data_IF_077810032471
#
_entry.id   IF_077810032471
#
_cell.length_a   1.000
_cell.length_b   1.000
_cell.length_c   1.000
_cell.angle_alpha   90.00
_cell.angle_beta   90.00
_cell.angle_gamma   90.00
#
_symmetry.space_group_name_H-M   'P 1'
#
loop_
_entity.id
_entity.type
_entity.pdbx_description
1 polymer ?
#
# COMPACT_ATOMS: atom_id res chain seq x y z
N UNK A 1 -21.38 37.37 36.15
CA UNK A 1 -22.46 37.72 35.25
C UNK A 1 -23.25 36.16 35.71
N UNK A 2 -24.97 36.02 35.70
CA UNK A 2 -25.52 35.18 35.59
C UNK A 2 -25.41 34.59 34.28
N UNK A 3 -25.56 33.38 34.10
CA UNK A 3 -25.67 32.36 32.79
C UNK A 3 -26.99 32.97 32.04
N UNK A 4 -26.86 33.52 30.85
CA UNK A 4 -27.80 33.73 29.80
C UNK A 4 -28.43 32.50 29.48
N UNK A 5 -27.91 31.46 29.45
CA UNK A 5 -28.40 30.03 29.00
C UNK A 5 -28.72 29.10 30.13
N UNK A 6 -29.93 28.94 29.57
CA UNK A 6 -30.79 27.65 30.79
C UNK A 6 -30.10 26.32 30.55
N UNK A 7 -29.23 26.20 31.49
CA UNK A 7 -28.56 24.88 31.77
C UNK A 7 -29.05 23.68 31.38
N UNK A 8 -30.74 23.29 31.60
CA UNK A 8 -30.69 21.95 31.08
C UNK A 8 -31.04 21.52 30.09
N UNK A 9 -31.30 22.93 28.96
CA UNK A 9 -31.57 23.38 27.47
C UNK A 9 -30.22 22.90 27.01
N UNK A 10 -29.36 23.05 27.58
CA UNK A 10 -27.72 23.45 26.98
C UNK A 10 -27.73 21.55 27.17
N UNK A 11 -27.71 21.28 28.60
CA UNK A 11 -27.62 20.00 28.50
C UNK A 11 -27.93 19.27 27.84
N UNK A 12 -29.25 19.41 27.33
CA UNK A 12 -30.07 18.14 26.35
C UNK A 12 -29.14 18.50 24.84
N UNK A 13 -28.82 19.48 24.40
CA UNK A 13 -28.62 19.91 23.38
C UNK A 13 -26.87 19.33 22.98
N UNK A 14 -26.38 19.36 24.53
CA UNK A 14 -24.64 19.04 24.45
C UNK A 14 -24.82 17.34 24.55
N UNK A 15 -26.18 16.81 25.42
CA UNK A 15 -26.34 15.14 25.00
C UNK A 15 -27.17 14.69 23.41
N UNK A 16 -27.42 15.19 22.76
CA UNK A 16 -27.53 15.39 21.37
C UNK A 16 -26.28 15.12 20.51
N UNK A 17 -25.38 16.13 21.04
CA UNK A 17 -23.87 16.36 20.11
C UNK A 17 -23.50 15.41 20.59
N UNK A 18 -23.25 14.46 21.95
CA UNK A 18 -22.47 13.94 22.57
C UNK A 18 -22.73 12.38 21.95
N UNK A 19 -24.58 12.17 21.72
CA UNK A 19 -24.97 10.51 20.78
C UNK A 19 -23.91 11.03 19.02
N UNK A 20 -24.01 12.43 18.65
CA UNK A 20 -23.55 12.42 16.97
C UNK A 20 -21.82 12.23 17.01
N UNK A 21 -20.92 12.57 18.20
CA UNK A 21 -20.30 12.17 18.13
C UNK A 21 -19.85 11.11 18.41
N UNK A 22 -20.70 9.56 19.43
CA UNK A 22 -20.27 8.29 19.64
C UNK A 22 -20.01 8.02 18.48
N UNK A 23 -21.06 8.50 17.79
CA UNK A 23 -21.73 7.40 16.46
C UNK A 23 -20.75 7.50 15.20
N UNK A 24 -19.72 9.06 15.72
CA UNK A 24 -18.96 9.13 14.53
C UNK A 24 -17.81 8.38 14.74
N UNK A 25 -17.47 8.23 16.25
CA UNK A 25 -16.18 7.72 17.10
C UNK A 25 -16.04 6.35 16.80
N UNK A 26 -17.40 5.66 16.78
CA UNK A 26 -17.50 4.09 16.47
C UNK A 26 -17.48 3.81 15.04
N UNK A 27 -17.66 4.60 14.21
CA UNK A 27 -17.54 4.88 12.84
C UNK A 27 -15.78 5.16 11.96
N UNK A 28 -15.13 5.72 13.02
CA UNK A 28 -13.42 6.27 12.87
C UNK A 28 -12.68 5.26 13.78
N UNK A 29 -12.62 4.27 14.28
CA UNK A 29 -11.53 3.68 15.06
C UNK A 29 -10.11 4.34 14.75
N UNK A 30 -9.81 3.88 16.03
CA UNK A 30 -8.43 4.74 16.05
C UNK A 30 -6.97 3.79 14.98
N UNK A 31 -6.13 5.04 14.80
CA UNK A 31 -5.10 4.27 13.62
C UNK A 31 -4.26 3.41 14.31
N UNK A 32 -4.45 1.83 13.81
CA UNK A 32 -4.08 0.41 14.19
C UNK A 32 -2.46 0.92 13.94
N UNK A 33 -1.48 -0.05 14.74
CA UNK A 33 -0.16 -0.12 14.95
C UNK A 33 -0.06 -1.13 13.55
N UNK A 34 -0.78 -1.59 13.08
CA UNK A 34 -0.67 -2.64 12.07
C UNK A 34 0.62 -1.89 10.93
N UNK A 35 1.38 -2.50 10.37
CA UNK A 35 2.08 -2.38 8.96
C UNK A 35 1.31 -2.36 7.78
N UNK A 36 1.51 -1.20 7.24
CA UNK A 36 0.82 -1.31 5.51
C UNK A 36 2.21 -1.76 4.75
N UNK A 37 1.94 -2.44 3.50
CA UNK A 37 3.31 -3.08 2.70
C UNK A 37 2.79 -1.35 1.53
N UNK A 38 4.08 -1.13 1.25
CA UNK A 38 4.62 0.00 0.02
C UNK A 38 4.01 -0.50 -1.52
N UNK A 39 4.35 -1.82 -1.12
CA UNK A 39 3.77 -2.13 -2.92
C UNK A 39 2.74 -3.97 -2.63
N UNK A 40 2.07 -4.03 -3.42
CA UNK A 40 1.20 -5.38 -3.82
C UNK A 40 1.75 -5.75 -5.22
N UNK A 41 2.13 -6.62 -5.61
CA UNK A 41 2.84 -7.61 -6.85
C UNK A 41 1.96 -8.33 -6.72
N UNK A 42 0.76 -8.13 -8.53
CA UNK A 42 0.03 -9.25 -8.36
C UNK A 42 0.88 -10.33 -9.50
N UNK A 43 0.67 -11.44 -9.29
CA UNK A 43 1.26 -12.16 -10.13
C UNK A 43 0.41 -13.42 -10.14
N UNK A 44 0.06 -14.29 -11.80
CA UNK A 44 -0.73 -15.16 -12.14
C UNK A 44 -0.38 -16.62 -11.44
N UNK A 45 -1.94 -16.89 -10.32
CA UNK A 45 -1.51 -17.92 -10.25
C UNK A 45 -0.96 -19.23 -10.78
N UNK A 46 -0.89 -19.51 -12.24
CA UNK A 46 -0.02 -20.60 -12.76
C UNK A 46 2.17 -20.45 -12.73
N UNK A 47 2.02 -19.47 -12.07
CA UNK A 47 3.55 -18.71 -11.74
C UNK A 47 3.93 -18.73 -10.09
N UNK A 48 2.51 -18.71 -9.62
CA UNK A 48 3.46 -18.85 -8.13
C UNK A 48 3.65 -19.85 -7.28
N UNK A 49 5.07 -20.02 -6.55
CA UNK A 49 5.37 -21.18 -5.99
C UNK A 49 6.14 -20.39 -4.43
N UNK A 50 6.13 -21.15 -3.52
CA UNK A 50 6.56 -20.73 -1.87
C UNK A 50 7.91 -19.90 -1.95
N UNK A 51 8.74 -19.93 -3.17
CA UNK A 51 10.02 -19.04 -2.96
C UNK A 51 9.80 -17.78 -4.18
N UNK A 52 8.85 -17.66 -4.31
CA UNK A 52 8.04 -16.21 -5.83
C UNK A 52 8.95 -15.19 -5.27
N UNK A 53 8.95 -14.68 -3.65
CA UNK A 53 9.50 -13.25 -3.47
C UNK A 53 10.75 -13.50 -3.46
N UNK A 54 11.62 -14.49 -3.25
CA UNK A 54 13.10 -14.32 -3.56
C UNK A 54 13.34 -14.37 -5.10
N UNK A 55 12.63 -15.34 -5.79
CA UNK A 55 13.22 -15.10 -7.32
C UNK A 55 12.67 -13.38 -7.93
N UNK A 56 11.75 -12.90 -7.73
CA UNK A 56 11.47 -11.71 -7.76
C UNK A 56 12.30 -10.82 -8.02
N UNK A 57 12.84 -10.57 -5.73
CA UNK A 57 14.13 -10.48 -5.54
C UNK A 57 15.80 -10.39 -6.26
N UNK A 58 15.68 -11.51 -6.74
CA UNK A 58 16.94 -11.77 -7.42
C UNK A 58 16.71 -11.38 -9.17
N UNK A 59 15.60 -11.13 -9.47
CA UNK A 59 15.40 -10.59 -10.87
C UNK A 59 15.35 -9.28 -10.72
N UNK A 60 14.84 -8.73 -10.11
CA UNK A 60 15.18 -6.97 -9.66
C UNK A 60 16.79 -6.44 -9.46
N UNK A 61 17.01 -7.06 -8.31
CA UNK A 61 18.96 -7.00 -8.18
C UNK A 61 19.57 -7.26 -9.62
N UNK A 62 19.27 -8.45 -10.47
CA UNK A 62 19.60 -8.67 -11.65
C UNK A 62 19.45 -7.68 -12.83
N UNK A 63 18.13 -7.18 -12.53
CA UNK A 63 17.99 -5.59 -13.45
C UNK A 63 19.05 -4.85 -13.05
N UNK A 64 18.97 -4.17 -11.68
CA UNK A 64 20.06 -3.34 -10.90
C UNK A 64 20.97 -2.95 -11.53
N UNK A 65 21.99 -4.44 -11.37
CA UNK A 65 23.07 -4.87 -11.76
C UNK A 65 23.74 -5.18 -13.10
N UNK A 66 22.64 -4.68 -13.77
CA UNK A 66 22.89 -4.37 -15.80
C UNK A 66 22.55 -3.19 -16.00
N UNK A 67 21.82 -2.71 -15.39
CA UNK A 67 21.42 -1.45 -16.67
C UNK A 67 21.55 0.32 -15.01
N UNK A 68 21.69 -0.34 -14.13
CA UNK A 68 22.40 0.80 -12.98
C UNK A 68 23.23 0.53 -11.99
N UNK A 69 24.35 -0.25 -12.53
CA UNK A 69 25.22 -0.90 -11.32
C UNK A 69 25.85 0.14 -9.96
N UNK A 70 25.97 1.44 -10.51
CA UNK A 70 26.54 2.59 -9.93
C UNK A 70 25.25 3.65 -8.55
N UNK A 71 25.58 3.53 -7.68
CA UNK A 71 24.01 4.79 -7.66
C UNK A 71 24.21 6.26 -8.37
N UNK A 72 25.16 6.85 -8.91
CA UNK A 72 24.57 8.15 -9.57
C UNK A 72 23.92 7.53 -11.10
N UNK A 73 24.03 6.23 -11.03
CA UNK A 73 23.00 5.41 -12.89
C UNK A 73 22.38 5.23 -12.31
N UNK A 74 21.56 4.77 -11.00
CA UNK A 74 20.55 4.57 -10.24
C UNK A 74 20.00 6.14 -10.33
N UNK A 75 20.15 6.84 -9.51
CA UNK A 75 19.64 7.81 -9.58
C UNK A 75 18.88 8.45 -10.37
N UNK A 76 19.77 8.94 -11.25
CA UNK A 76 20.03 9.31 -12.67
C UNK A 76 18.36 8.67 -13.57
N UNK A 77 18.34 7.34 -13.52
CA UNK A 77 17.57 6.14 -13.86
C UNK A 77 16.15 6.32 -13.28
N UNK A 78 16.17 6.59 -12.14
CA UNK A 78 14.96 7.20 -11.10
C UNK A 78 14.48 8.52 -11.28
N UNK A 79 15.15 9.18 -11.96
CA UNK A 79 14.90 10.72 -11.84
C UNK A 79 15.25 11.80 -10.50
N UNK A 80 16.35 10.99 -9.81
CA UNK A 80 16.63 11.15 -8.42
C UNK A 80 18.00 12.17 -8.49
N UNK A 81 18.58 12.66 -9.81
CA UNK A 81 19.56 13.14 -9.84
C UNK A 81 20.00 14.85 -9.76
N UNK A 82 20.89 15.68 -10.07
CA UNK A 82 20.93 17.15 -9.61
C UNK A 82 19.94 17.66 -10.37
N UNK A 83 19.39 17.26 -11.70
CA UNK A 83 18.18 17.99 -12.75
C UNK A 83 17.12 17.49 -12.11
N UNK A 84 16.71 16.97 -10.97
CA UNK A 84 15.52 16.29 -10.37
C UNK A 84 15.16 17.40 -9.42
N UNK A 85 15.40 18.76 -8.78
CA UNK A 85 15.16 19.57 -8.16
C UNK A 85 15.73 19.36 -7.03
N UNK A 86 17.10 19.35 -6.88
CA UNK A 86 17.76 19.25 -6.05
C UNK A 86 18.87 20.54 -5.95
N UNK A 87 19.14 21.21 -5.58
CA UNK A 87 19.30 22.81 -5.18
C UNK A 87 21.26 22.69 -4.96
N UNK A 88 21.56 21.48 -4.75
CA UNK A 88 22.86 21.35 -4.47
C UNK A 88 23.62 19.52 -4.46
N UNK A 89 24.81 19.95 -5.46
CA UNK A 89 25.17 18.32 -5.95
C UNK A 89 25.30 17.48 -5.14
N UNK A 90 26.12 18.04 -3.67
CA UNK A 90 26.78 17.04 -2.54
C UNK A 90 25.21 16.79 -2.06
N UNK A 91 24.07 17.11 -1.98
CA UNK A 91 23.24 16.76 -1.18
C UNK A 91 22.47 15.84 -1.59
N UNK A 92 22.64 15.69 -3.40
CA UNK A 92 21.94 15.19 -4.83
C UNK A 92 23.03 12.98 -4.35
N UNK A 93 24.31 13.43 -4.09
CA UNK A 93 25.68 12.62 -4.05
C UNK A 93 25.01 11.69 -3.14
N UNK A 94 24.53 11.99 -1.88
CA UNK A 94 24.46 11.57 -0.20
C UNK A 94 23.04 11.16 -0.16
N UNK A 95 21.99 11.96 -1.05
CA UNK A 95 20.68 11.15 -1.27
C UNK A 95 20.66 9.48 -2.49
N UNK A 96 21.36 9.80 -3.34
CA UNK A 96 21.69 8.81 -4.62
C UNK A 96 22.20 7.59 -3.77
N UNK A 97 23.71 8.11 -3.02
CA UNK A 97 24.36 6.49 -1.96
C UNK A 97 23.17 5.89 -0.87
N UNK A 98 22.39 7.02 -0.51
CA UNK A 98 21.13 6.25 0.57
C UNK A 98 20.18 5.75 0.41
N UNK A 99 19.88 6.28 -1.01
CA UNK A 99 18.70 5.13 -1.60
C UNK A 99 19.18 4.07 -2.38
N UNK A 100 20.42 3.94 -3.12
CA UNK A 100 20.78 2.82 -3.60
C UNK A 100 21.03 1.99 -2.57
N UNK A 101 22.02 2.12 -1.55
CA UNK A 101 22.04 1.18 -0.47
C UNK A 101 20.86 0.26 0.24
N UNK A 102 19.92 1.42 1.00
CA UNK A 102 18.62 0.68 0.88
C UNK A 102 18.39 -0.34 0.26
N UNK A 103 17.75 0.54 -1.54
CA UNK A 103 17.02 -0.43 -2.02
C UNK A 103 17.86 -1.74 -2.44
N UNK A 104 19.16 -1.86 -2.57
CA UNK A 104 19.90 -3.20 -2.68
C UNK A 104 19.16 -3.97 -1.42
N UNK A 105 19.49 -3.47 -0.11
CA UNK A 105 19.35 -4.45 1.38
C UNK A 105 18.20 -4.65 1.33
N UNK A 106 17.09 -3.76 0.84
CA UNK A 106 15.41 -3.99 0.98
C UNK A 106 15.42 -5.38 -0.13
N UNK A 107 15.61 -5.60 -1.63
CA UNK A 107 15.81 -6.31 -1.98
C UNK A 107 16.34 -7.64 -2.07
N UNK A 108 17.18 -8.02 -1.13
CA UNK A 108 17.72 -8.82 -0.70
C UNK A 108 16.88 -9.57 0.65
N UNK A 109 16.70 -8.46 1.54
CA UNK A 109 16.11 -8.90 2.44
C UNK A 109 14.84 -9.03 2.64
N UNK A 110 13.62 -8.98 2.12
CA UNK A 110 12.38 -8.04 1.84
C UNK A 110 11.80 -7.67 0.61
N UNK A 111 12.06 -8.47 -0.53
CA UNK A 111 11.69 -8.12 -2.09
C UNK A 111 10.58 -7.53 -2.17
N UNK A 112 9.37 -8.72 -1.67
CA UNK A 112 7.71 -8.37 -2.35
C UNK A 112 7.36 -8.53 -0.49
N UNK A 113 7.33 -7.15 -0.60
CA UNK A 113 6.18 -6.89 0.84
C UNK A 113 4.57 -7.55 0.99
N UNK A 114 3.75 -7.04 0.08
CA UNK A 114 2.78 -7.83 -0.38
C UNK A 114 2.63 -8.49 -1.66
N UNK A 115 1.68 -9.94 -1.95
CA UNK A 115 1.64 -10.63 -2.76
C UNK A 115 0.37 -11.09 -2.93
N UNK A 116 -0.58 -10.80 -3.86
CA UNK A 116 -1.36 -11.38 -4.71
C UNK A 116 -1.75 -12.56 -5.61
N UNK A 117 -1.96 -13.36 -5.45
CA UNK A 117 -1.81 -14.50 -6.22
C UNK A 117 -3.39 -14.75 -7.24
N UNK A 118 -2.71 -13.94 -8.27
CA UNK A 118 -3.49 -13.69 -9.86
C UNK A 118 -4.73 -14.51 -10.50
N UNK A 119 -6.16 -14.94 -10.45
CA UNK A 119 -7.00 -15.44 -10.85
C UNK A 119 -7.75 -15.24 -11.71
N UNK A 120 -7.43 -13.93 -11.85
CA UNK A 120 -8.44 -12.41 -13.01
C UNK A 120 -7.13 -12.25 -13.99
N UNK A 121 -6.92 -10.82 -14.36
CA UNK A 121 -6.52 -10.15 -15.59
C UNK A 121 -5.19 -10.49 -15.53
N UNK A 122 -4.23 -11.20 -14.81
CA UNK A 122 -3.01 -11.38 -15.01
C UNK A 122 -2.77 -12.86 -15.11
N UNK A 123 -3.35 -13.57 -14.54
CA UNK A 123 -3.61 -15.23 -15.03
C UNK A 123 -4.43 -15.57 -16.44
N UNK A 124 -4.97 -14.85 -17.19
CA UNK A 124 -5.84 -14.82 -18.14
C UNK A 124 -6.63 -15.87 -17.94
N UNK A 125 -7.38 -15.99 -19.69
CA UNK A 125 -8.62 -17.02 -19.27
C UNK A 125 -7.65 -18.50 -19.51
N UNK A 126 -8.71 -19.73 -18.77
CA UNK A 126 -7.88 -20.95 -18.85
C UNK A 126 -9.30 -22.04 -18.72
N UNK A 127 -9.04 -23.14 -19.16
CA UNK A 127 -10.37 -23.70 -18.45
C UNK A 127 -10.51 -24.42 -17.50
N UNK A 128 -11.81 -24.61 -16.81
CA UNK A 128 -12.25 -25.23 -15.81
C UNK A 128 -11.42 -26.09 -14.60
N UNK A 129 -10.74 -27.68 -15.45
CA UNK A 129 -10.20 -28.01 -15.06
C UNK A 129 -8.66 -27.75 -14.66
N UNK A 130 -7.60 -26.58 -15.57
CA UNK A 130 -6.65 -26.42 -15.21
C UNK A 130 -6.71 -25.39 -14.56
N UNK A 131 -7.86 -24.63 -14.29
CA UNK A 131 -7.75 -23.59 -13.13
C UNK A 131 -7.69 -24.19 -11.47
N UNK A 132 -8.95 -24.92 -11.63
CA UNK A 132 -9.28 -26.06 -10.60
C UNK A 132 -7.77 -26.64 -10.40
N UNK A 133 -6.89 -27.16 -10.90
CA UNK A 133 -5.70 -27.57 -10.80
C UNK A 133 -4.62 -26.27 -10.18
N UNK A 134 -4.42 -25.21 -10.98
CA UNK A 134 -3.56 -24.46 -10.28
C UNK A 134 -4.38 -23.62 -8.80
N UNK A 135 -5.52 -23.77 -8.45
CA UNK A 135 -5.99 -23.32 -7.14
C UNK A 135 -5.39 -24.38 -6.28
N UNK A 136 -5.43 -25.62 -6.35
CA UNK A 136 -4.73 -26.35 -5.24
C UNK A 136 -3.49 -26.15 -5.79
N UNK A 137 -2.88 -26.16 -6.41
CA UNK A 137 -1.21 -26.10 -6.44
C UNK A 137 -0.56 -25.07 -5.64
N UNK A 138 -1.62 -24.17 -5.54
CA UNK A 138 -1.41 -22.57 -5.03
C UNK A 138 -1.53 -22.43 -3.53
N UNK A 139 -2.61 -23.27 -2.50
CA UNK A 139 -2.83 -23.69 -1.80
C UNK A 139 -1.67 -24.56 -1.25
N UNK A 140 -1.54 -25.60 -1.74
CA UNK A 140 -0.41 -26.24 -1.37
C UNK A 140 1.10 -25.72 -1.47
N UNK A 141 1.81 -24.67 -2.27
CA UNK A 141 3.06 -23.88 -2.21
C UNK A 141 2.69 -23.01 -1.11
N UNK A 142 1.38 -22.37 -0.89
CA UNK A 142 1.27 -21.29 0.12
C UNK A 142 1.35 -22.14 1.38
N UNK A 143 0.95 -23.39 2.05
CA UNK A 143 1.14 -24.04 2.91
C UNK A 143 2.59 -24.64 3.13
N UNK A 144 3.32 -24.86 1.97
CA UNK A 144 5.02 -25.33 1.66
C UNK A 144 5.68 -23.90 2.72
N UNK A 145 5.14 -22.96 1.60
CA UNK A 145 6.33 -21.61 2.18
C UNK A 145 5.90 -20.69 4.12
N UNK A 146 5.14 -21.66 4.22
CA UNK A 146 4.51 -21.36 5.55
C UNK A 146 5.38 -22.48 6.69
N UNK A 147 5.61 -23.36 6.15
CA UNK A 147 6.42 -24.00 7.00
C UNK A 147 7.70 -24.00 6.51
N UNK A 148 8.20 -23.12 5.39
CA UNK A 148 9.64 -22.78 5.27
C UNK A 148 9.79 -21.42 5.80
N UNK A 149 8.81 -20.78 6.05
CA UNK A 149 8.82 -18.98 6.19
C UNK A 149 9.19 -18.23 5.19
N UNK A 150 9.09 -18.83 3.69
CA UNK A 150 9.24 -17.72 2.74
C UNK A 150 8.44 -17.28 2.11
N UNK A 151 7.40 -16.70 2.91
CA UNK A 151 6.18 -16.14 2.06
C UNK A 151 6.92 -14.70 2.56
N UNK A 152 6.06 -13.64 1.89
CA UNK A 152 6.21 -12.56 1.67
C UNK A 152 5.08 -12.32 3.21
N UNK A 153 5.05 -10.97 3.85
CA UNK A 153 5.03 -10.75 5.12
C UNK A 153 3.12 -10.57 5.03
N UNK A 154 3.00 -10.34 3.85
CA UNK A 154 1.23 -9.90 3.22
C UNK A 154 1.23 -10.81 1.76
N UNK A 155 0.11 -11.56 1.98
CA UNK A 155 -0.02 -13.02 0.63
C UNK A 155 -1.50 -12.45 0.51
N UNK A 156 -2.36 -13.05 -0.30
CA UNK A 156 -3.78 -12.90 -0.55
C UNK A 156 -3.79 -13.57 -1.74
N UNK A 157 -5.06 -13.66 -2.28
CA UNK A 157 -5.88 -14.09 -3.38
C UNK A 157 -6.46 -13.20 -4.13
N UNK A 158 -6.27 -12.52 -5.34
CA UNK A 158 -7.09 -11.98 -6.51
C UNK A 158 -7.95 -13.06 -7.03
N UNK A 159 -9.58 -13.37 -6.64
CA UNK A 159 -10.65 -14.10 -7.48
C UNK A 159 -10.80 -13.55 -8.26
N UNK A 160 -11.78 -14.22 -9.61
CA UNK A 160 -12.32 -13.40 -10.48
C UNK A 160 -13.64 -12.17 -9.76
N UNK A 161 -14.45 -12.12 -10.59
CA UNK A 161 -15.41 -10.54 -10.26
C UNK A 161 -16.20 -11.90 -9.86
N UNK A 162 -17.41 -10.79 -8.58
CA UNK A 162 -18.81 -11.94 -8.77
C UNK A 162 -19.60 -11.55 -9.55
N UNK A 163 -19.34 -12.08 -11.30
CA UNK A 163 -20.59 -11.64 -11.76
C UNK A 163 -21.78 -12.99 -12.09
N UNK A 164 -22.75 -12.54 -13.06
CA UNK A 164 -23.23 -14.01 -13.70
C UNK A 164 -22.59 -14.62 -14.27
N UNK A 165 -21.40 -14.54 -14.94
CA UNK A 165 -20.61 -15.32 -16.11
C UNK A 165 -19.76 -15.37 -15.38
N UNK A 166 -18.47 -15.29 -14.01
CA UNK A 166 -18.03 -15.68 -13.53
C UNK A 166 -17.42 -15.67 -11.99
N UNK A 167 -18.82 -16.13 -11.55
CA UNK A 167 -19.47 -15.96 -10.44
C UNK A 167 -19.26 -17.32 -9.57
N UNK A 168 -19.74 -18.49 -10.18
CA UNK A 168 -19.20 -19.90 -10.25
C UNK A 168 -17.96 -20.19 -10.25
N UNK A 169 -17.29 -19.36 -11.03
CA UNK A 169 -15.90 -20.11 -11.12
C UNK A 169 -15.19 -19.38 -10.69
N UNK A 170 -15.73 -17.92 -9.91
CA UNK A 170 -14.96 -17.30 -8.66
C UNK A 170 -15.28 -18.48 -7.42
N UNK A 171 -16.29 -18.71 -6.87
CA UNK A 171 -16.35 -19.52 -5.69
C UNK A 171 -16.05 -20.91 -5.85
N UNK A 172 -15.66 -21.77 -6.59
CA UNK A 172 -15.05 -22.51 -6.71
C UNK A 172 -13.18 -22.60 -6.88
N UNK A 173 -12.91 -21.08 -7.74
CA UNK A 173 -11.36 -21.32 -7.23
C UNK A 173 -11.26 -20.86 -5.53
N UNK A 174 -11.76 -20.34 -4.83
CA UNK A 174 -11.79 -20.06 -3.71
C UNK A 174 -11.91 -21.15 -2.81
N UNK A 175 -13.10 -22.02 -3.19
CA UNK A 175 -13.45 -23.10 -2.26
C UNK A 175 -12.21 -24.01 -2.34
N UNK A 176 -11.71 -24.92 -3.74
CA UNK A 176 -10.67 -25.54 -3.93
C UNK A 176 -9.10 -24.77 -3.22
N UNK A 177 -8.80 -23.29 -3.05
CA UNK A 177 -7.71 -22.59 -2.65
C UNK A 177 -7.41 -23.31 -0.79
N UNK A 178 -9.20 -22.57 -0.26
CA UNK A 178 -9.49 -22.25 0.94
C UNK A 178 -9.34 -23.92 1.89
N UNK A 179 -9.89 -24.96 0.97
CA UNK A 179 -10.36 -25.96 1.22
C UNK A 179 -8.84 -27.08 1.36
N UNK A 180 -8.05 -26.68 0.65
CA UNK A 180 -6.67 -27.43 0.21
C UNK A 180 -5.89 -26.76 1.53
N UNK A 181 -5.77 -25.72 1.39
CA UNK A 181 -4.93 -25.31 2.39
C UNK A 181 -4.79 -25.23 3.49
N UNK A 182 -6.27 -25.12 3.83
CA UNK A 182 -6.97 -25.49 5.12
C UNK A 182 -6.53 -27.09 6.07
N UNK A 183 -6.73 -28.22 4.73
CA UNK A 183 -6.61 -29.39 4.74
C UNK A 183 -4.97 -29.40 5.53
N UNK A 184 -4.26 -28.85 4.34
CA UNK A 184 -2.91 -29.00 4.76
C UNK A 184 -1.80 -28.20 5.52
N UNK A 185 -2.91 -26.98 6.46
CA UNK A 185 -2.22 -26.58 7.34
C UNK A 185 -2.96 -26.83 8.99
N UNK A 186 -4.25 -27.83 9.16
CA UNK A 186 -5.30 -27.53 9.96
C UNK A 186 -5.92 -26.74 10.29
N UNK A 187 -6.16 -25.87 9.25
CA UNK A 187 -7.14 -24.41 9.85
C UNK A 187 -5.84 -23.44 9.91
N UNK A 188 -5.15 -23.45 9.53
CA UNK A 188 -4.12 -22.22 9.63
C UNK A 188 -3.93 -21.58 8.46
N UNK A 189 -4.45 -19.81 8.52
CA UNK A 189 -3.55 -18.70 7.23
C UNK A 189 -2.13 -18.43 7.31
N UNK A 190 -1.76 -18.26 6.03
CA UNK A 190 -0.78 -17.35 6.78
C UNK A 190 -1.03 -15.96 6.85
N UNK A 191 -0.27 -15.28 7.83
CA UNK A 191 -0.28 -13.78 8.26
C UNK A 191 -0.76 -12.74 7.34
N UNK A 192 -2.00 -12.28 7.78
CA UNK A 192 -1.87 -11.18 6.60
C UNK A 192 -3.32 -11.95 5.83
N UNK A 193 -3.34 -12.89 5.60
CA UNK A 193 -4.02 -13.51 4.23
C UNK A 193 -5.62 -12.97 4.07
N UNK A 194 -5.47 -12.27 3.07
CA UNK A 194 -6.55 -11.84 2.31
C UNK A 194 -7.12 -12.13 1.08
N UNK A 195 -8.35 -12.22 0.52
CA UNK A 195 -9.34 -12.20 -0.13
C UNK A 195 -9.39 -10.87 -1.59
N UNK A 196 -9.33 -10.46 -2.39
CA UNK A 196 -9.31 -9.44 -3.18
C UNK A 196 -10.64 -10.01 -4.24
N UNK A 197 -11.41 -8.91 -3.82
CA UNK A 197 -12.83 -9.31 -4.94
C UNK A 197 -12.27 -7.85 -5.79
N UNK A 198 -12.42 -8.18 -6.99
CA UNK A 198 -12.26 -6.89 -8.53
C UNK A 198 -13.56 -6.60 -8.87
N UNK A 199 -13.84 -5.70 -9.35
CA UNK A 199 -14.91 -4.96 -10.09
C UNK A 199 -15.73 -4.94 -9.05
N UNK A 200 -15.76 -4.45 -8.02
CA UNK A 200 -17.13 -3.96 -7.38
C UNK A 200 -17.92 -2.69 -7.91
N UNK A 201 -18.94 -3.19 -7.90
CA UNK A 201 -19.96 -2.19 -8.31
C UNK A 201 -21.37 -2.10 -7.92
N UNK A 202 -21.46 -2.95 -6.49
CA UNK A 202 -22.71 -3.48 -5.64
C UNK A 202 -22.28 -3.51 -3.90
N UNK A 203 -22.95 -3.28 -3.22
CA UNK A 203 -23.04 -3.96 -1.76
C UNK A 203 -22.80 -5.32 -1.44
N UNK A 204 -24.05 -5.55 -2.46
CA UNK A 204 -24.46 -6.95 -2.24
C UNK A 204 -23.32 -8.06 -2.87
N UNK A 205 -22.60 -7.76 -3.91
CA UNK A 205 -20.93 -8.46 -4.33
C UNK A 205 -20.54 -9.26 -2.98
N UNK A 206 -20.79 -7.35 -2.11
CA UNK A 206 -19.10 -7.80 -0.99
C UNK A 206 -20.04 -8.64 -0.25
N UNK A 207 -21.40 -8.11 0.88
CA UNK A 207 -22.28 -9.70 1.24
C UNK A 207 -22.14 -11.09 0.86
N UNK A 208 -22.26 -10.85 -0.16
CA UNK A 208 -22.53 -12.38 -0.88
C UNK A 208 -20.64 -12.91 -0.73
N UNK A 209 -19.54 -12.28 -0.77
CA UNK A 209 -18.39 -12.91 -0.60
C UNK A 209 -18.33 -12.85 0.97
N UNK A 210 -18.78 -12.31 1.79
CA UNK A 210 -18.70 -12.64 3.14
C UNK A 210 -19.21 -13.64 3.64
N UNK A 211 -20.72 -14.29 3.13
CA UNK A 211 -21.50 -15.19 3.85
C UNK A 211 -20.58 -17.04 3.02
N UNK A 212 -19.54 -16.74 1.73
CA UNK A 212 -19.08 -17.50 1.33
C UNK A 212 -17.94 -17.54 2.11
N UNK A 213 -17.24 -16.43 2.44
CA UNK A 213 -16.41 -16.67 3.44
C UNK A 213 -16.37 -17.26 4.95
N UNK A 214 -17.78 -16.98 5.37
CA UNK A 214 -17.90 -17.63 6.75
C UNK A 214 -18.52 -18.48 6.49
N UNK A 215 -19.09 -19.60 5.67
CA UNK A 215 -19.01 -21.13 5.31
C UNK A 215 -17.87 -21.31 4.79
N UNK A 216 -16.60 -20.60 4.32
CA UNK A 216 -15.33 -21.43 4.52
C UNK A 216 -14.80 -21.93 5.58
N UNK A 217 -14.76 -20.78 6.81
CA UNK A 217 -14.48 -20.58 7.82
C UNK A 217 -14.63 -22.00 8.77
N UNK A 218 -16.23 -22.36 8.79
CA UNK A 218 -17.08 -22.64 8.94
C UNK A 218 -17.07 -24.33 8.70
N UNK A 219 -16.44 -24.66 7.40
CA UNK A 219 -16.35 -26.03 6.90
C UNK A 219 -15.00 -26.41 6.96
N UNK A 220 -14.00 -25.56 7.00
CA UNK A 220 -12.59 -25.52 7.51
C UNK A 220 -11.68 -25.72 9.19
N UNK A 221 -13.02 -25.25 9.74
CA UNK A 221 -12.71 -25.26 11.17
C UNK A 221 -11.95 -24.17 11.85
N UNK A 222 -11.77 -22.95 11.15
CA UNK A 222 -11.21 -21.85 11.16
C UNK A 222 -12.22 -20.42 12.13
N UNK A 223 -11.51 -19.43 12.84
CA UNK A 223 -12.11 -19.25 13.86
C UNK A 223 -13.08 -18.31 12.99
N UNK A 224 -14.38 -17.56 13.73
CA UNK A 224 -15.48 -16.26 12.89
C UNK A 224 -14.75 -15.51 12.65
N UNK A 225 -14.44 -14.73 11.28
CA UNK A 225 -13.59 -13.43 11.13
C UNK A 225 -12.02 -13.55 10.63
N UNK A 226 -11.56 -14.81 10.18
CA UNK A 226 -10.27 -15.31 10.11
C UNK A 226 -9.81 -14.66 8.37
N UNK A 227 -10.79 -15.01 7.48
CA UNK A 227 -10.47 -14.65 6.19
C UNK A 227 -11.01 -13.13 5.92
N UNK A 228 -10.45 -12.24 5.36
CA UNK A 228 -10.58 -10.83 5.74
C UNK A 228 -10.63 -10.54 4.10
N UNK A 229 -10.96 -9.29 3.78
CA UNK A 229 -10.86 -8.79 1.96
C UNK A 229 -10.52 -7.48 1.92
N UNK A 230 -9.99 -7.45 0.31
CA UNK A 230 -9.95 -6.12 0.00
C UNK A 230 -10.84 -6.06 -1.38
N UNK A 231 -11.13 -4.82 -1.47
CA UNK A 231 -11.67 -4.18 -2.35
C UNK A 231 -11.39 -3.90 -3.95
N UNK A 232 -11.19 -4.08 -4.73
CA UNK A 232 -10.67 -3.14 -5.99
C UNK A 232 -12.07 -2.40 -6.41
N UNK A 233 -11.77 -0.97 -5.59
CA UNK A 233 -12.13 0.18 -6.47
C UNK A 233 -11.85 0.78 -7.94
N UNK A 234 -12.41 -0.25 -8.82
CA UNK A 234 -12.22 0.08 -10.45
C UNK A 234 -13.26 0.19 -11.18
N UNK A 235 -14.56 0.56 -10.51
CA UNK A 235 -15.81 0.53 -11.37
C UNK A 235 -16.43 2.38 -11.30
N UNK A 236 -16.78 2.60 -12.19
CA UNK A 236 -17.91 4.57 -11.58
C UNK A 236 -18.49 4.34 -10.71
N UNK A 237 -19.52 2.85 -10.60
CA UNK A 237 -20.44 2.41 -9.57
C UNK A 237 -20.01 2.14 -8.48
N UNK A 238 -18.59 1.71 -8.21
CA UNK A 238 -17.97 1.87 -6.97
C UNK A 238 -17.52 3.12 -6.36
N UNK A 239 -17.38 4.41 -6.98
CA UNK A 239 -17.32 5.47 -6.61
C UNK A 239 -18.45 6.25 -6.25
N UNK A 240 -19.70 6.04 -7.17
CA UNK A 240 -20.63 6.87 -7.23
C UNK A 240 -21.95 6.13 -7.26
N UNK A 241 -23.10 5.52 -6.28
CA UNK A 241 -24.23 4.69 -6.48
C UNK A 241 -25.42 5.39 -7.34
N UNK A 242 -26.31 4.79 -8.06
CA UNK A 242 -27.20 4.73 -8.50
C UNK A 242 -28.15 6.10 -8.35
N UNK A 243 -27.91 6.71 -6.82
CA UNK A 243 -28.47 7.72 -6.21
C UNK A 243 -27.31 8.92 -6.31
N UNK A 244 -26.45 8.73 -7.11
CA UNK A 244 -25.40 10.16 -7.02
C UNK A 244 -24.43 10.36 -5.37
N UNK A 245 -24.77 9.41 -4.88
CA UNK A 245 -24.08 8.92 -3.31
C UNK A 245 -22.53 8.37 -3.29
N UNK A 246 -21.75 8.69 -2.58
CA UNK A 246 -20.38 7.84 -2.31
C UNK A 246 -20.57 6.35 -2.40
N UNK A 247 -20.47 5.83 -3.28
CA UNK A 247 -20.44 4.22 -2.33
C UNK A 247 -20.03 3.44 -1.57
N UNK A 248 -18.61 3.99 -1.93
CA UNK A 248 -17.35 3.24 -0.90
C UNK A 248 -17.92 2.78 0.37
N UNK A 249 -18.59 3.55 1.43
CA UNK A 249 -19.48 3.24 2.99
C UNK A 249 -20.05 2.53 3.39
N UNK A 250 -21.15 2.01 1.89
CA UNK A 250 -21.87 1.12 2.16
C UNK A 250 -21.24 0.02 1.62
N UNK A 251 -20.19 0.00 0.35
CA UNK A 251 -18.92 -1.75 0.25
C UNK A 251 -18.53 -1.78 1.58
N UNK A 252 -17.82 -0.85 1.97
CA UNK A 252 -17.25 -1.10 3.35
C UNK A 252 -17.71 -1.90 4.63
N UNK A 253 -19.27 -1.07 4.78
CA UNK A 253 -20.16 -1.79 5.96
C UNK A 253 -20.78 -3.11 5.11
N UNK A 254 -21.03 -3.51 4.18
CA UNK A 254 -21.29 -4.55 3.79
C UNK A 254 -20.44 -5.86 3.88
N UNK A 255 -18.84 -5.76 4.03
CA UNK A 255 -17.94 -6.35 4.63
C UNK A 255 -18.13 -6.47 5.88
N UNK A 256 -19.09 -6.04 6.77
CA UNK A 256 -19.16 -6.38 8.28
C UNK A 256 -17.87 -6.24 8.69
N UNK A 257 -17.10 -5.68 8.60
CA UNK A 257 -16.12 -5.35 9.55
C UNK A 257 -14.44 -6.72 8.97
N UNK A 258 -14.87 -7.17 8.01
CA UNK A 258 -14.13 -8.29 6.86
C UNK A 258 -12.91 -7.28 5.74
N UNK A 259 -13.74 -5.83 5.59
CA UNK A 259 -12.31 -5.23 4.74
C UNK A 259 -11.13 -4.71 5.56
N UNK A 260 -10.11 -5.01 4.79
CA UNK A 260 -8.37 -4.44 5.51
C UNK A 260 -7.99 -3.29 4.59
N UNK A 261 -8.91 -3.22 2.99
CA UNK A 261 -7.88 -2.47 2.07
C UNK A 261 -8.63 -2.43 0.60
N UNK A 262 -8.45 -0.91 -0.17
CA UNK A 262 -9.22 -0.90 -1.14
C UNK A 262 -8.46 -0.32 -2.16
N UNK A 263 -8.39 -1.18 -3.35
CA UNK A 263 -7.19 -0.95 -4.45
C UNK A 263 -7.64 -0.55 -5.31
N UNK A 264 -7.39 1.09 -6.12
CA UNK A 264 -8.14 1.59 -7.17
C UNK A 264 -7.48 1.09 -8.72
N UNK A 265 -8.43 0.52 -9.59
CA UNK A 265 -8.05 -0.06 -10.20
C UNK A 265 -8.05 0.96 -11.13
N UNK A 266 -7.24 1.76 -11.94
CA UNK A 266 -6.93 3.13 -12.59
C UNK A 266 -6.91 2.80 -13.96
N UNK A 267 -6.77 1.36 -14.80
CA UNK A 267 -7.05 1.30 -16.37
C UNK A 267 -8.72 0.77 -16.57
N UNK A 268 -9.12 -0.44 -15.75
CA UNK A 268 -10.80 -0.47 -15.83
C UNK A 268 -11.76 0.64 -15.34
N UNK A 269 -11.19 1.19 -14.35
CA UNK A 269 -12.27 2.77 -14.29
C UNK A 269 -12.35 3.80 -15.23
N UNK A 270 -10.61 4.11 -15.81
CA UNK A 270 -10.44 4.60 -16.86
C UNK A 270 -11.21 4.57 -18.45
N UNK A 271 -11.38 2.93 -18.60
CA UNK A 271 -11.86 2.72 -19.83
C UNK A 271 -13.43 3.07 -19.46
N UNK A 272 -13.74 2.74 -18.33
CA UNK A 272 -15.49 2.92 -18.39
C UNK A 272 -15.61 4.28 -18.60
N UNK A 273 -14.89 4.86 -18.23
CA UNK A 273 -15.26 6.41 -18.52
C UNK A 273 -15.07 7.05 -20.14
N UNK A 274 -14.82 5.86 -21.10
CA UNK A 274 -14.56 5.80 -22.11
C UNK A 274 -13.20 6.76 -22.57
N UNK A 275 -12.00 6.86 -21.36
CA UNK A 275 -11.12 7.34 -21.80
C UNK A 275 -10.19 5.90 -22.88
N UNK A 276 -9.74 7.05 -23.67
CA UNK A 276 -8.96 6.07 -24.96
C UNK A 276 -7.67 5.54 -24.08
N UNK A 277 -7.56 4.18 -24.91
CA UNK A 277 -6.02 3.60 -24.24
C UNK A 277 -4.71 4.82 -24.35
N UNK A 278 -4.42 5.42 -25.52
CA UNK A 278 -3.54 6.46 -24.96
C UNK A 278 -3.41 7.41 -24.22
N UNK A 279 -4.43 7.69 -23.52
CA UNK A 279 -4.96 8.81 -22.20
C UNK A 279 -4.91 7.99 -21.02
N UNK A 280 -5.13 6.70 -20.85
CA UNK A 280 -5.22 5.66 -19.65
C UNK A 280 -4.22 5.96 -19.58
N UNK A 281 -3.74 7.06 -18.34
CA UNK A 281 -2.37 7.02 -17.58
C UNK A 281 -2.65 7.20 -15.91
N UNK A 282 -1.69 6.78 -15.32
CA UNK A 282 -1.71 6.66 -13.59
C UNK A 282 -2.20 8.13 -13.31
N UNK A 283 -2.28 9.40 -14.21
CA UNK A 283 -1.76 10.38 -13.47
C UNK A 283 -3.27 11.22 -14.36
N UNK A 284 -4.31 10.65 -14.61
CA UNK A 284 -5.29 11.27 -15.47
C UNK A 284 -6.13 11.98 -14.30
N UNK A 285 -6.46 13.05 -14.81
CA UNK A 285 -7.38 14.14 -13.57
C UNK A 285 -8.75 13.16 -13.01
N UNK A 286 -9.38 12.23 -13.97
CA UNK A 286 -10.30 11.47 -13.58
C UNK A 286 -10.04 10.67 -12.72
N UNK A 287 -8.79 10.06 -12.51
CA UNK A 287 -8.16 9.43 -11.24
C UNK A 287 -8.22 9.78 -10.22
N UNK A 288 -7.69 11.12 -10.47
CA UNK A 288 -7.36 12.38 -9.05
C UNK A 288 -8.42 12.41 -8.34
N UNK A 289 -9.62 12.79 -9.31
CA UNK A 289 -11.24 12.48 -8.36
C UNK A 289 -11.95 11.10 -7.90
N UNK A 290 -11.61 10.04 -8.38
CA UNK A 290 -11.71 8.53 -8.21
C UNK A 290 -10.66 8.88 -6.37
N UNK A 291 -9.47 8.66 -6.73
CA UNK A 291 -8.86 8.80 -5.56
C UNK A 291 -8.94 9.79 -4.29
N UNK A 292 -9.33 10.88 -4.68
CA UNK A 292 -9.69 11.62 -3.58
C UNK A 292 -11.19 11.19 -2.91
N UNK A 293 -12.20 10.73 -3.98
CA UNK A 293 -13.16 10.35 -3.25
C UNK A 293 -13.00 9.21 -2.47
N UNK A 294 -12.80 7.90 -2.98
CA UNK A 294 -11.51 6.86 -1.93
C UNK A 294 -10.95 7.21 -0.96
N UNK A 295 -10.24 8.50 -0.76
CA UNK A 295 -9.52 8.77 0.30
C UNK A 295 -10.38 9.39 1.46
N UNK A 296 -11.07 10.72 1.30
CA UNK A 296 -12.01 11.08 1.83
C UNK A 296 -13.23 10.39 2.84
N UNK A 297 -13.49 9.31 1.65
CA UNK A 297 -14.71 8.32 2.36
C UNK A 297 -13.82 7.06 3.38
N UNK A 298 -12.88 6.77 3.28
CA UNK A 298 -12.05 6.08 4.07
C UNK A 298 -11.40 6.77 5.10
N UNK A 299 -11.18 7.73 5.10
CA UNK A 299 -10.45 8.77 6.20
C UNK A 299 -11.02 8.39 7.67
N UNK A 300 -10.32 7.93 8.71
CA UNK A 300 -10.67 7.36 9.90
C UNK A 300 -11.47 6.45 10.34
N UNK A 301 -11.29 5.61 8.86
CA UNK A 301 -11.35 3.88 9.12
C UNK A 301 -10.32 3.48 9.20
N UNK A 302 -10.65 1.93 9.19
CA UNK A 302 -9.10 1.09 8.92
C UNK A 302 -8.65 0.41 7.87
N UNK A 303 -9.32 0.38 6.58
CA UNK A 303 -9.02 0.61 5.28
C UNK A 303 -8.08 1.30 5.01
N UNK A 304 -7.17 0.47 4.77
CA UNK A 304 -5.74 0.70 3.79
C UNK A 304 -6.27 1.05 2.59
N UNK A 305 -5.37 2.08 1.78
CA UNK A 305 -5.69 2.38 0.40
C UNK A 305 -4.39 1.81 -0.49
N UNK A 306 -5.28 1.46 -1.41
CA UNK A 306 -3.72 1.26 -2.59
C UNK A 306 -3.81 1.49 -4.21
N UNK A 307 -3.24 2.19 -4.32
CA UNK A 307 -2.83 2.85 -5.91
C UNK A 307 -3.17 1.74 -6.69
N UNK A 308 -2.68 2.31 -8.13
CA UNK A 308 -2.76 1.12 -9.11
C UNK A 308 -1.70 1.16 -9.99
N UNK A 309 -1.60 0.47 -10.79
CA UNK A 309 -0.29 -0.08 -11.33
C UNK A 309 -0.29 1.21 -12.14
N UNK A 310 1.67 0.94 -13.20
CA UNK A 310 1.81 1.20 -13.70
C UNK A 310 2.17 0.72 -14.93
N UNK A 311 1.61 0.43 -15.99
CA UNK A 311 1.15 -0.48 -17.63
C UNK A 311 2.37 -0.72 -17.98
N UNK A 312 3.23 0.68 -18.29
CA UNK A 312 5.15 0.64 -18.91
C UNK A 312 5.51 -0.10 -18.01
N UNK A 313 6.41 -1.47 -18.79
CA UNK A 313 7.00 -2.57 -17.99
C UNK A 313 8.15 -2.24 -18.53
N UNK A 314 9.28 -2.28 -17.15
CA UNK A 314 11.15 -2.21 -17.48
C UNK A 314 11.00 -3.65 -18.20
N UNK A 315 10.86 -3.91 -19.69
CA UNK A 315 11.32 -4.79 -20.15
C UNK A 315 12.34 -4.78 -21.50
N UNK A 316 12.93 -5.18 -21.66
CA UNK A 316 14.12 -4.82 -22.89
C UNK A 316 13.62 -5.36 -24.24
N UNK A 317 13.72 -4.64 -25.07
CA UNK A 317 13.23 -4.95 -26.06
C UNK A 317 14.18 -5.88 -27.20
N UNK A 318 15.00 -6.07 -27.44
CA UNK A 318 16.63 -6.99 -27.58
C UNK A 318 16.83 -8.12 -26.80
N UNK A 319 17.22 -9.38 -26.86
CA UNK A 319 17.01 -10.33 -26.39
C UNK A 319 18.37 -10.85 -26.94
N UNK A 320 19.13 -11.38 -26.58
CA UNK A 320 20.30 -12.57 -26.97
C UNK A 320 19.36 -13.82 -26.39
N UNK A 321 19.47 -14.44 -27.68
CA UNK A 321 19.28 -16.04 -27.02
C UNK A 321 20.56 -16.99 -26.63
N UNK A 322 19.70 -17.81 -25.79
CA UNK A 322 21.10 -18.85 -25.54
C UNK A 322 22.19 -19.37 -26.29
N UNK A 323 21.84 -19.11 -27.48
CA UNK A 323 22.65 -19.31 -28.89
C UNK A 323 22.96 -18.44 -30.20
N UNK A 324 22.14 -17.39 -29.81
CA UNK A 324 22.10 -16.27 -30.62
C UNK A 324 23.41 -15.35 -30.69
N UNK A 325 23.81 -14.61 -31.88
CA UNK A 325 24.81 -13.50 -31.66
C UNK A 325 24.47 -12.22 -30.06
N UNK A 326 25.49 -12.21 -30.07
CA UNK A 326 25.49 -11.64 -28.92
C UNK A 326 24.95 -9.86 -29.27
N UNK A 327 24.35 -9.30 -27.99
CA UNK A 327 23.53 -7.68 -28.72
C UNK A 327 24.54 -6.78 -29.38
N UNK A 328 24.33 -6.17 -29.93
CA UNK A 328 25.43 -5.23 -30.44
C UNK A 328 24.85 -3.93 -29.60
N UNK A 329 26.17 -3.22 -29.47
CA UNK A 329 26.18 -1.77 -28.91
C UNK A 329 25.34 -1.30 -28.51
N UNK A 330 24.47 -1.01 -30.36
CA UNK A 330 23.07 0.14 -30.45
C UNK A 330 21.77 -0.84 -29.66
N UNK A 331 21.82 -2.47 -29.59
CA UNK A 331 20.72 -2.72 -29.08
C UNK A 331 21.09 -2.55 -27.15
N UNK A 332 22.14 -2.92 -26.90
CA UNK A 332 22.03 -2.71 -25.26
C UNK A 332 21.20 -1.07 -24.84
N UNK A 333 22.28 -0.78 -25.87
CA UNK A 333 21.67 1.26 -25.30
C UNK A 333 20.40 1.26 -25.64
N UNK A 334 19.84 0.92 -26.72
CA UNK A 334 18.54 0.52 -26.92
C UNK A 334 17.32 -0.22 -25.30
N UNK A 335 18.22 -1.01 -24.86
CA UNK A 335 17.52 -1.90 -23.92
C UNK A 335 17.50 -0.69 -22.83
N UNK A 336 19.12 -0.45 -22.49
CA UNK A 336 18.98 0.28 -21.46
C UNK A 336 18.23 1.77 -21.32
N UNK A 337 18.04 2.50 -22.40
CA UNK A 337 17.14 3.52 -22.21
C UNK A 337 15.68 3.25 -22.19
N UNK A 338 15.10 2.18 -22.33
CA UNK A 338 14.22 1.45 -22.76
C UNK A 338 13.55 1.31 -20.86
N UNK A 339 14.62 0.59 -20.50
CA UNK A 339 14.21 0.53 -18.91
C UNK A 339 14.63 1.71 -17.79
N UNK A 340 15.50 2.28 -17.91
CA UNK A 340 15.54 3.66 -17.50
C UNK A 340 14.32 4.49 -17.83
N UNK A 341 13.95 4.66 -18.88
CA UNK A 341 12.64 5.36 -19.30
C UNK A 341 11.19 4.85 -18.53
N UNK A 342 11.15 3.65 -18.74
CA UNK A 342 10.49 2.63 -17.54
C UNK A 342 10.46 2.93 -16.29
N UNK A 343 11.18 2.74 -15.68
CA UNK A 343 11.39 3.18 -14.27
C UNK A 343 11.39 4.02 -13.83
N UNK A 344 11.97 5.56 -14.69
CA UNK A 344 11.74 6.77 -13.99
C UNK A 344 9.85 7.05 -14.52
N UNK A 345 9.20 6.93 -15.13
CA UNK A 345 7.65 6.98 -15.14
C UNK A 345 7.24 6.20 -14.08
N UNK A 346 7.65 5.09 -13.63
CA UNK A 346 7.28 4.12 -12.35
C UNK A 346 7.25 5.64 -11.48
N UNK A 347 8.71 5.48 -10.65
CA UNK A 347 8.79 6.73 -9.76
C UNK A 347 8.07 7.31 -9.55
N UNK A 348 7.90 8.25 -11.07
CA UNK A 348 7.05 9.59 -11.08
C UNK A 348 5.64 9.39 -10.61
N UNK A 349 4.88 8.29 -11.24
CA UNK A 349 3.80 7.38 -10.99
C UNK A 349 3.69 7.57 -8.96
N UNK A 350 4.43 6.64 -8.55
CA UNK A 350 5.01 6.30 -7.37
C UNK A 350 4.91 7.50 -6.40
N UNK A 351 5.53 8.50 -6.64
CA UNK A 351 5.70 10.01 -6.09
C UNK A 351 4.72 10.88 -6.24
N UNK A 352 3.76 10.88 -7.57
CA UNK A 352 2.74 11.16 -7.32
C UNK A 352 1.24 10.74 -6.39
N UNK A 353 1.20 9.69 -6.29
CA UNK A 353 0.75 8.69 -5.39
C UNK A 353 1.20 9.28 -3.76
N UNK A 354 2.36 9.51 -3.47
CA UNK A 354 3.21 9.83 -1.85
C UNK A 354 2.71 10.77 -2.37
N UNK A 355 2.82 11.84 -2.92
CA UNK A 355 1.97 13.09 -2.43
C UNK A 355 1.00 13.34 -2.22
N UNK A 356 -0.16 12.48 -2.75
CA UNK A 356 -1.40 12.19 -2.28
C UNK A 356 -1.76 11.57 -1.07
N UNK A 357 -1.02 11.55 -0.16
CA UNK A 357 -0.92 10.51 0.95
C UNK A 357 -1.32 9.20 0.56
N UNK A 358 -0.86 8.62 -0.17
CA UNK A 358 -1.75 6.91 -0.47
C UNK A 358 -0.16 6.20 -1.20
N UNK A 359 0.22 5.70 -0.27
CA UNK A 359 1.42 4.65 0.59
C UNK A 359 1.70 3.75 -0.03
N UNK A 360 0.77 3.18 -0.46
CA UNK A 360 0.95 1.32 -1.14
C UNK A 360 0.66 1.64 -2.82
N UNK A 361 0.91 0.79 -3.54
CA UNK A 361 0.71 0.30 -5.17
C UNK A 361 0.58 -0.73 -5.56
N UNK A 362 0.22 -0.97 -6.62
CA UNK A 362 0.49 -2.13 -7.25
C UNK A 362 1.44 -2.28 -8.21
N UNK A 363 2.64 -3.50 -8.23
CA UNK A 363 3.28 -3.51 -9.23
C UNK A 363 3.05 -5.21 -10.04
N UNK A 364 3.27 -4.93 -11.40
CA UNK A 364 2.95 -5.95 -12.69
C UNK A 364 4.19 -6.90 -12.47
N UNK A 365 5.79 -6.14 -12.15
CA UNK A 365 6.61 -6.81 -12.64
C UNK A 365 7.89 -7.05 -11.44
N UNK A 366 8.93 -7.77 -11.55
CA UNK A 366 9.79 -7.56 -10.77
C UNK A 366 10.60 -6.41 -11.46
N UNK A 367 11.15 -6.18 -12.29
CA UNK A 367 11.98 -5.10 -13.11
C UNK A 367 11.30 -3.86 -12.23
N UNK A 368 9.85 -3.69 -11.47
CA UNK A 368 9.41 -2.19 -11.34
C UNK A 368 9.72 -2.18 -9.62
N UNK A 369 10.17 -3.10 -8.67
CA UNK A 369 10.64 -3.09 -7.84
C UNK A 369 11.58 -2.40 -7.60
N UNK A 370 12.68 -1.98 -8.36
CA UNK A 370 13.73 -1.30 -7.93
C UNK A 370 13.17 0.69 -7.98
N UNK A 371 12.17 1.06 -8.95
CA UNK A 371 11.99 2.31 -9.00
C UNK A 371 10.76 1.93 -8.48
N UNK A 372 9.99 1.09 -7.59
CA UNK A 372 8.60 1.71 -6.23
C UNK A 372 10.06 1.73 -5.03
N UNK A 373 10.90 1.10 -4.53
CA UNK A 373 11.99 1.08 -3.62
C UNK A 373 12.58 2.09 -3.51
N UNK A 374 12.81 2.82 -4.93
CA UNK A 374 14.07 3.90 -4.64
C UNK A 374 12.76 5.18 -4.91
N UNK A 375 11.90 5.32 -5.53
CA UNK A 375 11.07 6.32 -5.24
C UNK A 375 10.47 6.59 -3.73
N UNK A 376 10.19 5.52 -2.85
CA UNK A 376 9.63 5.59 -1.15
C UNK A 376 10.82 6.22 -0.48
N UNK A 377 11.50 5.32 -0.58
CA UNK A 377 12.75 5.62 0.21
C UNK A 377 13.36 7.22 -0.28
N UNK A 378 13.70 7.83 -1.77
CA UNK A 378 13.54 8.93 -1.73
C UNK A 378 12.86 10.06 -0.79
N UNK A 379 10.99 9.32 -0.87
CA UNK A 379 10.56 10.33 -0.33
C UNK A 379 10.90 10.62 1.18
N UNK A 380 11.08 9.63 1.81
CA UNK A 380 11.45 9.65 3.28
C UNK A 380 12.57 10.12 3.57
N UNK A 381 13.91 10.05 2.98
CA UNK A 381 15.06 10.15 3.25
C UNK A 381 15.17 12.00 2.82
N UNK A 382 14.50 12.49 1.65
CA UNK A 382 14.37 13.93 1.22
C UNK A 382 13.79 14.75 2.34
N UNK A 383 12.49 14.31 2.87
CA UNK A 383 11.41 15.08 3.98
C UNK A 383 12.31 14.90 5.52
N UNK A 384 13.45 13.80 5.26
CA UNK A 384 13.44 13.53 6.98
C UNK A 384 14.44 15.00 8.09
N UNK A 385 15.14 16.11 7.34
CA UNK A 385 15.67 16.82 8.01
C UNK A 385 14.76 17.60 8.01
N UNK A 386 13.51 18.53 7.19
CA UNK A 386 13.22 18.97 7.46
C UNK A 386 11.93 18.61 8.86
N UNK A 387 11.21 17.58 8.60
CA UNK A 387 10.33 16.95 9.51
C UNK A 387 10.64 16.93 10.78
N UNK A 388 12.01 16.08 10.88
CA UNK A 388 12.93 15.81 12.08
C UNK A 388 13.45 17.83 12.79
N UNK A 389 13.79 18.63 12.36
CA UNK A 389 13.55 19.98 12.74
C UNK A 389 12.33 20.13 13.40
N UNK A 390 11.44 20.38 12.58
CA UNK A 390 9.77 20.66 12.98
C UNK A 390 9.87 20.38 14.17
N UNK A 391 9.46 18.60 14.26
CA UNK A 391 9.06 17.70 15.17
C UNK A 391 10.13 17.98 16.60
N UNK A 392 11.49 18.19 16.25
CA UNK A 392 11.83 18.62 17.19
C UNK A 392 11.82 20.00 17.99
N UNK A 393 11.32 21.46 17.07
CA UNK A 393 10.91 22.35 17.50
C UNK A 393 9.70 22.48 17.98
N UNK A 394 8.88 21.69 17.37
CA UNK A 394 7.20 21.26 18.14
C UNK A 394 7.05 20.72 19.07
N UNK A 395 8.08 19.59 19.71
CA UNK A 395 8.52 18.87 20.97
C UNK A 395 9.28 19.96 22.21
N UNK A 396 9.98 20.46 21.62
CA UNK A 396 10.78 21.33 22.95
C UNK A 396 10.08 22.52 23.13
N UNK A 397 8.78 23.06 22.18
CA UNK A 397 7.82 23.80 22.43
C UNK A 397 6.87 23.04 23.30
N UNK A 398 6.57 21.94 23.06
CA UNK A 398 5.40 21.64 23.95
C UNK A 398 5.91 21.82 25.31
N UNK A 399 7.33 21.50 25.39
CA UNK A 399 8.09 21.38 26.99
C UNK A 399 8.08 23.36 27.65
N UNK A 400 8.07 24.10 26.77
CA UNK A 400 8.02 25.61 27.04
C UNK A 400 7.28 26.32 26.42
N UNK A 401 6.10 27.10 27.66
CA UNK A 401 5.30 28.40 26.37
C UNK A 401 5.53 29.20 26.15
N UNK A 402 6.16 29.29 24.64
CA UNK A 402 6.71 30.00 23.37
C UNK A 402 6.58 29.50 22.33
N UNK A 403 5.82 29.95 21.60
CA UNK A 403 5.71 29.68 20.18
C UNK A 403 6.64 30.50 19.47
N UNK A 404 7.37 29.63 18.48
CA UNK A 404 9.12 30.68 17.94
C UNK A 404 8.43 29.88 16.41
N UNK A 405 8.55 30.85 15.47
CA UNK A 405 8.27 30.27 13.87
C UNK A 405 7.51 31.31 13.48
N UNK A 406 8.02 31.40 11.79
CA UNK A 406 6.56 32.09 11.02
C UNK A 406 5.38 31.29 10.18
N UNK A 407 5.47 30.03 10.83
CA UNK A 407 4.97 28.95 10.52
C UNK A 407 3.71 28.14 11.94
N UNK A 408 2.45 28.11 12.12
CA UNK A 408 1.69 27.54 13.26
C UNK A 408 1.32 26.37 12.76
N UNK A 409 2.94 25.66 13.43
CA UNK A 409 2.47 24.08 13.65
C UNK A 409 1.77 24.07 14.95
N UNK A 410 0.48 23.18 14.96
CA UNK A 410 -0.23 22.71 16.01
C UNK A 410 -0.69 20.69 16.00
N UNK A 411 -1.10 20.08 16.87
CA UNK A 411 -1.04 19.33 17.66
C UNK A 411 -1.84 18.22 15.83
N UNK A 412 -2.28 18.57 15.37
CA UNK A 412 -2.30 17.92 13.78
C UNK A 412 -1.04 18.14 12.60
N UNK A 413 -0.38 18.57 12.98
CA UNK A 413 1.21 18.49 12.49
C UNK A 413 2.07 18.12 12.75
N UNK A 414 1.87 17.99 14.23
CA UNK A 414 2.91 16.91 15.10
C UNK A 414 2.40 15.64 15.25
N UNK A 415 1.13 14.79 14.91
CA UNK A 415 0.43 13.80 14.28
C UNK A 415 1.18 13.28 13.16
N UNK A 416 0.79 14.09 12.26
CA UNK A 416 1.43 14.30 10.27
C UNK A 416 2.99 14.02 10.62
N UNK A 417 3.61 14.55 11.53
CA UNK A 417 4.97 14.27 11.47
C UNK A 417 5.94 12.66 12.20
N UNK A 418 4.99 11.97 13.21
CA UNK A 418 5.47 11.15 13.75
C UNK A 418 5.07 10.44 12.98
N UNK A 419 4.20 10.14 12.32
CA UNK A 419 3.27 9.44 11.26
C UNK A 419 4.36 9.44 9.90
N UNK A 420 4.85 10.22 9.40
CA UNK A 420 5.82 10.50 8.87
C UNK A 420 7.09 9.54 8.88
N UNK A 421 7.87 9.93 10.34
CA UNK A 421 8.54 8.84 10.66
C UNK A 421 8.65 7.39 11.29
N UNK A 422 7.27 7.28 11.64
CA UNK A 422 6.45 5.68 11.80
C UNK A 422 6.34 5.08 10.52
N UNK A 423 5.68 5.21 9.29
CA UNK A 423 5.78 4.94 7.66
C UNK A 423 6.81 4.58 7.35
N UNK A 424 8.57 5.81 7.15
CA UNK A 424 9.33 5.46 7.55
C UNK A 424 10.22 4.41 7.57
N UNK A 425 10.00 4.16 8.77
CA UNK A 425 10.93 3.01 9.14
C UNK A 425 10.14 1.96 8.92
N UNK A 426 8.83 1.69 8.95
CA UNK A 426 7.77 0.61 8.47
C UNK A 426 8.33 0.09 7.40
N UNK A 427 8.71 0.71 6.51
CA UNK A 427 8.88 0.55 5.12
C UNK A 427 10.15 0.29 4.99
N UNK A 428 10.85 0.39 5.84
CA UNK A 428 12.84 0.50 5.78
C UNK A 428 13.45 1.46 5.49
N UNK A 429 12.77 2.51 4.70
CA UNK A 429 13.46 4.01 4.48
C UNK A 429 14.22 4.35 5.24
N UNK A 430 13.47 4.58 7.03
CA UNK A 430 14.17 4.87 7.93
C UNK A 430 14.64 3.95 8.94
N UNK A 431 15.79 4.60 9.74
CA UNK A 431 15.79 3.58 11.21
C UNK A 431 15.24 4.77 12.10
N UNK A 432 15.49 3.42 13.14
CA UNK A 432 14.73 4.19 14.50
C UNK A 432 15.49 5.21 15.16
N UNK A 433 17.06 4.74 14.93
CA UNK A 433 17.49 6.16 15.32
C UNK A 433 17.99 7.38 14.73
N UNK A 434 17.12 7.45 13.28
CA UNK A 434 17.13 8.61 11.91
C UNK A 434 16.24 9.10 12.79
N UNK A 435 14.82 8.43 13.72
CA UNK A 435 13.59 9.58 13.58
C UNK A 435 13.68 10.05 15.23
N UNK A 436 14.72 8.70 16.04
CA UNK A 436 14.97 9.63 17.80
C UNK A 436 15.86 10.73 17.52
N UNK A 437 16.85 11.05 16.36
CA UNK A 437 17.28 12.23 16.01
C UNK A 437 16.64 13.46 16.09
N UNK A 438 15.48 13.23 16.04
CA UNK A 438 14.26 14.08 15.53
C UNK A 438 14.10 14.84 17.39
N UNK A 439 14.48 14.17 18.06
CA UNK A 439 14.08 14.86 19.56
C UNK A 439 12.97 14.24 20.04
N UNK A 440 12.36 12.86 19.87
CA UNK A 440 11.39 11.94 20.48
C UNK A 440 12.37 10.62 20.86
N UNK A 441 11.76 10.38 21.99
CA UNK A 441 12.11 9.22 22.66
C UNK A 441 11.11 7.79 22.13
N UNK A 442 11.56 6.31 22.01
CA UNK A 442 10.97 5.46 21.14
C UNK A 442 9.46 5.28 22.06
N UNK A 443 8.97 5.66 23.41
CA UNK A 443 7.95 5.85 23.87
C UNK A 443 6.80 6.64 23.15
N UNK A 444 7.64 7.90 22.86
CA UNK A 444 7.19 9.18 22.68
C UNK A 444 6.66 8.80 20.88
N UNK A 445 7.62 8.14 20.08
CA UNK A 445 6.79 7.59 18.65
C UNK A 445 6.26 6.46 18.57
N UNK A 446 6.07 5.47 19.36
CA UNK A 446 5.57 4.60 19.61
C UNK A 446 4.10 4.95 20.06
N UNK A 447 3.86 5.67 20.87
CA UNK A 447 2.72 6.43 21.46
C UNK A 447 1.72 6.96 20.65
N UNK A 448 2.29 7.51 19.62
CA UNK A 448 1.30 8.24 18.36
C UNK A 448 0.58 9.64 18.81
N UNK A 449 0.54 9.47 19.97
CA UNK A 449 -0.21 11.09 20.03
C UNK A 449 0.49 11.85 21.10
N UNK A 450 0.59 13.00 20.19
CA UNK A 450 0.84 14.07 20.61
C UNK A 450 0.38 14.90 21.98
N UNK A 451 -0.68 14.65 22.31
CA UNK A 451 -1.61 14.84 23.67
C UNK A 451 -0.70 14.13 24.47
N UNK A 452 -0.51 12.91 24.27
CA UNK A 452 0.10 12.01 25.28
C UNK A 452 1.50 12.65 25.77
N UNK A 453 2.58 12.85 24.07
CA UNK A 453 3.54 13.41 24.23
C UNK A 453 3.65 14.98 25.39
N UNK A 454 2.84 15.44 24.80
CA UNK A 454 2.40 17.05 25.47
C UNK A 454 2.40 17.12 26.80
N UNK A 455 1.50 16.11 27.40
CA UNK A 455 0.77 15.71 28.50
C UNK A 455 2.25 15.74 29.49
N UNK A 456 3.03 14.51 29.05
CA UNK A 456 3.94 13.62 29.50
C UNK A 456 5.16 14.53 29.75
N UNK A 457 5.42 15.24 28.66
CA UNK A 457 6.73 16.73 29.63
C UNK A 457 6.26 18.22 30.15
N UNK A 458 4.75 18.12 30.13
CA UNK A 458 4.01 18.89 30.73
C UNK A 458 4.73 18.77 32.69
N UNK A 459 4.11 17.41 32.41
CA UNK A 459 4.83 16.64 33.75
C UNK A 459 5.81 16.62 34.16
N UNK A 460 6.67 16.56 33.55
CA UNK A 460 8.50 16.32 34.16
C UNK A 460 8.79 17.63 34.29
N UNK A 461 9.40 18.17 35.19
CA UNK A 461 10.10 19.16 34.89
C UNK A 461 11.39 19.34 34.48
N UNK A 462 11.86 20.18 33.71
CA UNK A 462 13.58 19.95 33.33
C UNK A 462 14.41 19.33 34.53
N UNK A 463 15.08 18.28 34.63
CA UNK A 463 16.23 17.91 35.51
C UNK A 463 15.87 17.22 36.84
N UNK A 464 14.87 15.93 36.63
CA UNK A 464 14.88 15.09 36.92
C UNK A 464 15.54 13.66 36.13
N UNK A 465 16.37 13.39 36.69
CA UNK A 465 18.27 12.44 36.17
C UNK A 465 17.49 11.16 34.79
#
# INVERSE_FOLDING_TARGET
MASILDEDRACEILARLGRSSRAIAEGTPEDTSARQPVHTVYGGAHLFRCDISAKLGATALGGIRHYAPDPKTFADAMGLGPGGGHDLEAAADRLSDGVYARVIEKLEREPVEDFRVDFEDGYGQRSDAEEDGHAVIVAEQLALGMERGTLPPFVGLRIKPLTEESGRRAVRTLDLCIGTLAARTGGTLPSGFVVTLPKVSSPEQVACLVDLLEMLESHTGMAPGSLRLELMIETPQSILDPRGAVALPALVAAARGRCRGAHFGTYDYTAQLGITAAHQTHTHPACDFARHVVQVSLAGTRVMISDGATTVLPTPPHRAGPHGPSLTARQQEENRRTVHAAWRLHADNVRSSLRHGIYQGWDLSPGQLPARYAAVFAFFLEGRLEAGARLKAFVDAAARTAMRGNVFDDAATAHGLINFFLRGIRCGALTEREALDAGVTPEELHGRSFATIAAGRHARPPGGD
#
